data_IF_560517832735
#
_entry.id   IF_560517832735
#
_cell.length_a   1.000
_cell.length_b   1.000
_cell.length_c   1.000
_cell.angle_alpha   90.00
_cell.angle_beta   90.00
_cell.angle_gamma   90.00
#
_symmetry.space_group_name_H-M   'P 1'
#
loop_
_entity.id
_entity.type
_entity.pdbx_description
1 polymer ?
#
# COMPACT_ATOMS: atom_id res chain seq x y z
N UNK A 1 10.68 15.99 -7.77
CA UNK A 1 10.33 14.91 -6.79
C UNK A 1 9.28 13.76 -6.45
N UNK A 2 9.11 12.53 -7.25
CA UNK A 2 8.34 11.81 -7.54
C UNK A 2 7.40 11.28 -6.42
N UNK A 3 5.81 11.77 -6.72
CA UNK A 3 4.73 10.87 -5.90
C UNK A 3 3.79 10.00 -5.85
N UNK A 4 4.02 8.94 -5.44
CA UNK A 4 3.29 7.52 -5.31
C UNK A 4 2.29 7.41 -4.25
N UNK A 5 1.01 7.06 -4.60
CA UNK A 5 0.38 6.71 -3.95
C UNK A 5 -0.38 5.27 -3.92
N UNK A 6 -0.12 4.34 -2.86
CA UNK A 6 -0.26 3.45 -3.49
C UNK A 6 -1.55 2.54 -1.54
N UNK A 7 -2.15 2.17 -2.61
CA UNK A 7 -3.17 1.36 -1.45
C UNK A 7 -3.12 0.24 -1.20
N UNK A 8 -2.92 -0.27 0.00
CA UNK A 8 -2.42 -1.72 0.06
C UNK A 8 -3.44 -2.60 1.26
N UNK A 9 -3.41 -3.76 1.52
CA UNK A 9 -4.04 -4.63 2.26
C UNK A 9 -3.01 -5.30 3.43
N UNK A 10 -2.72 -5.52 4.58
CA UNK A 10 -1.46 -6.13 4.99
C UNK A 10 -1.85 -7.81 4.70
N UNK A 11 -2.80 -8.50 4.42
CA UNK A 11 -2.41 -9.86 4.04
C UNK A 11 -2.37 -9.92 2.42
N UNK A 12 -2.10 -8.75 1.73
CA UNK A 12 -2.02 -9.25 0.54
C UNK A 12 -1.02 -9.70 -0.42
N UNK A 13 -0.31 -10.74 -0.78
CA UNK A 13 0.84 -11.22 -1.25
C UNK A 13 1.24 -10.19 -2.87
N UNK A 14 0.23 -10.34 -3.16
CA UNK A 14 0.75 -8.64 -4.26
C UNK A 14 1.43 -7.54 -3.79
N UNK A 15 0.65 -6.76 -2.58
CA UNK A 15 0.71 -5.75 -1.97
C UNK A 15 2.73 -5.92 -1.47
N UNK A 16 2.70 -6.99 -0.57
CA UNK A 16 3.94 -7.30 -0.27
C UNK A 16 5.37 -7.52 -1.51
N UNK A 17 4.74 -7.80 -2.79
CA UNK A 17 5.75 -7.96 -3.77
C UNK A 17 5.93 -6.71 -4.32
N UNK A 18 5.26 -5.91 -4.63
CA UNK A 18 5.07 -4.22 -5.05
C UNK A 18 6.20 -3.81 -3.98
N UNK A 19 6.10 -4.05 -2.38
CA UNK A 19 6.42 -3.39 -1.34
C UNK A 19 7.97 -3.40 -1.64
N UNK A 20 8.31 -5.14 -1.63
CA UNK A 20 10.05 -5.37 -2.41
C UNK A 20 10.39 -4.49 -3.40
N UNK A 21 9.54 -4.96 -4.51
CA UNK A 21 10.16 -4.18 -5.39
C UNK A 21 10.37 -2.52 -5.94
N UNK A 22 9.31 -1.65 -4.86
CA UNK A 22 9.62 -0.11 -4.58
C UNK A 22 10.89 0.14 -3.54
N UNK A 23 11.63 -0.35 -2.90
CA UNK A 23 12.75 -0.46 -1.87
C UNK A 23 13.95 0.16 -2.85
N UNK A 24 14.46 -0.50 -3.73
CA UNK A 24 15.93 0.00 -4.23
C UNK A 24 15.06 0.91 -5.15
N UNK A 25 13.98 1.73 -5.68
CA UNK A 25 13.71 2.90 -6.51
C UNK A 25 13.45 4.11 -5.41
N UNK A 26 13.11 3.61 -4.28
CA UNK A 26 12.89 5.04 -2.93
C UNK A 26 13.99 6.20 -3.23
N UNK A 27 14.98 5.72 -2.88
CA UNK A 27 16.29 6.89 -2.61
C UNK A 27 16.66 7.15 -4.03
N UNK A 28 17.21 6.44 -4.94
CA UNK A 28 17.58 7.22 -6.20
C UNK A 28 16.44 7.64 -6.98
N UNK A 29 15.62 7.59 -7.20
CA UNK A 29 14.83 8.43 -7.63
C UNK A 29 14.35 9.38 -7.19
N UNK A 30 14.28 9.53 -5.76
CA UNK A 30 13.66 10.95 -5.08
C UNK A 30 12.00 10.33 -5.40
N UNK A 31 11.35 9.15 -4.87
CA UNK A 31 10.42 8.73 -5.27
C UNK A 31 9.82 8.75 -3.55
N UNK A 32 8.95 9.39 -3.40
CA UNK A 32 8.10 9.43 -2.34
C UNK A 32 6.54 8.32 -2.46
N UNK A 33 6.82 7.03 -1.36
CA UNK A 33 5.56 6.40 -1.52
C UNK A 33 4.81 6.57 0.05
N UNK A 34 3.46 7.32 -0.56
CA UNK A 34 2.45 6.69 0.35
C UNK A 34 1.27 6.05 0.65
N UNK A 35 1.92 5.05 1.51
CA UNK A 35 1.20 3.54 1.84
C UNK A 35 -0.01 4.44 2.39
N UNK A 36 -1.34 4.12 1.65
CA UNK A 36 -2.65 4.16 1.87
C UNK A 36 -2.92 2.63 2.47
N UNK A 37 -3.05 2.70 3.78
CA UNK A 37 -3.84 1.08 4.46
C UNK A 37 -5.22 0.91 4.33
N UNK A 38 -5.31 -0.17 3.63
CA UNK A 38 -6.82 -1.00 3.75
C UNK A 38 -7.01 -1.65 4.51
N UNK A 39 -8.01 -2.77 4.73
CA UNK A 39 -8.10 -3.68 5.06
C UNK A 39 -9.41 -4.57 5.03
N UNK A 40 -9.51 -5.21 4.00
CA UNK A 40 -10.47 -5.86 3.87
C UNK A 40 -10.62 -6.93 3.28
N UNK A 41 -9.37 -8.01 2.76
CA UNK A 41 -8.97 -9.02 2.09
C UNK A 41 -9.44 -10.54 2.93
N UNK A 42 -9.04 -10.23 3.99
CA UNK A 42 -8.75 -11.20 4.91
C UNK A 42 -9.24 -10.96 6.35
N UNK A 43 -9.91 -11.78 7.42
CA UNK A 43 -10.42 -11.79 8.44
C UNK A 43 -9.86 -10.94 9.37
N UNK A 44 -8.62 -11.58 9.26
CA UNK A 44 -7.13 -10.74 10.15
C UNK A 44 -6.75 -9.18 9.12
N UNK A 45 -7.13 -9.24 8.33
CA UNK A 45 -6.67 -7.81 7.20
C UNK A 45 -7.24 -6.40 8.65
N UNK A 46 -8.07 -6.09 8.89
CA UNK A 46 -8.89 -4.48 9.63
C UNK A 46 -8.02 -4.67 10.49
N UNK A 47 -7.72 -5.66 11.73
CA UNK A 47 -7.41 -5.45 12.79
C UNK A 47 -5.82 -5.64 12.36
N UNK A 48 -5.06 -5.70 11.42
CA UNK A 48 -3.70 -5.98 10.96
C UNK A 48 -3.39 -3.92 10.57
N UNK A 49 -4.54 -3.37 9.74
CA UNK A 49 -4.44 -2.09 8.91
C UNK A 49 -4.72 -1.20 9.96
N UNK A 50 -5.35 -1.82 11.77
CA UNK A 50 -6.07 -0.43 12.68
C UNK A 50 -4.39 -0.55 13.30
N UNK A 51 -3.62 -1.80 13.54
CA UNK A 51 -2.31 -2.07 14.25
C UNK A 51 -1.10 -1.45 13.65
N UNK A 52 -1.50 -1.32 12.09
CA UNK A 52 -0.30 -0.48 11.28
C UNK A 52 -1.06 1.08 12.05
N UNK A 53 -1.92 1.37 11.56
CA UNK A 53 -2.60 3.42 11.54
C UNK A 53 -2.83 3.16 13.00
N UNK A 54 -2.43 2.66 14.10
CA UNK A 54 -2.60 3.19 15.11
C UNK A 54 -1.25 3.28 16.20
N UNK A 55 -0.43 2.73 15.65
CA UNK A 55 0.89 3.00 15.95
C UNK A 55 1.70 3.93 15.97
N UNK A 56 2.71 3.85 16.37
CA UNK A 56 3.61 5.19 17.48
C UNK A 56 4.54 5.68 16.00
N UNK A 57 4.31 5.04 15.45
CA UNK A 57 5.67 4.71 14.07
C UNK A 57 4.71 3.96 12.86
N UNK A 58 3.75 4.40 12.14
CA UNK A 58 2.83 3.47 11.30
C UNK A 58 3.71 2.97 9.91
N UNK A 59 4.57 3.92 9.77
CA UNK A 59 6.03 3.40 8.98
C UNK A 59 6.27 2.12 8.88
N UNK A 60 6.88 2.04 10.15
CA UNK A 60 7.68 0.77 10.79
C UNK A 60 7.24 -0.15 11.42
N UNK A 61 5.51 0.16 11.35
CA UNK A 61 4.92 -0.92 11.48
C UNK A 61 4.36 -1.46 10.33
N UNK A 62 4.11 -0.78 9.21
CA UNK A 62 4.16 -1.52 8.04
C UNK A 62 5.37 -2.06 7.65
N UNK A 63 6.47 -1.50 7.86
CA UNK A 63 7.67 -2.25 7.33
C UNK A 63 7.62 -3.91 7.86
N UNK A 64 7.48 -3.79 9.53
CA UNK A 64 7.45 -5.15 10.18
C UNK A 64 6.30 -5.64 9.65
N UNK A 65 5.43 -5.65 9.27
CA UNK A 65 4.10 -6.15 8.53
C UNK A 65 4.44 -6.98 7.57
N UNK A 66 5.43 -6.15 6.39
CA UNK A 66 6.12 -6.51 5.17
C UNK A 66 7.26 -7.39 5.14
N UNK A 67 8.07 -7.62 6.52
CA UNK A 67 9.39 -8.01 6.21
C UNK A 67 8.77 -9.34 6.78
N UNK A 68 8.12 -9.50 7.66
CA UNK A 68 7.72 -10.44 8.27
C UNK A 68 6.31 -11.15 7.47
N UNK A 69 6.13 -11.06 6.49
CA UNK A 69 4.90 -11.91 5.69
C UNK A 69 5.23 -12.86 5.31
N UNK A 70 4.08 -13.72 5.68
CA UNK A 70 4.00 -15.21 5.52
C UNK A 70 3.11 -15.53 4.23
N UNK A 71 4.21 -15.69 3.09
CA UNK A 71 3.54 -16.05 1.72
C UNK A 71 2.58 -16.98 1.37
N UNK A 72 2.80 -18.19 2.86
CA UNK A 72 1.94 -19.23 2.41
C UNK A 72 0.73 -19.74 3.03
N UNK A 73 0.61 -18.12 3.68
CA UNK A 73 -1.19 -17.76 4.60
C UNK A 73 -1.59 -16.94 4.32
N UNK A 74 -0.77 -16.39 3.36
CA UNK A 74 -1.65 -14.63 2.88
C UNK A 74 -1.24 -13.96 4.45
N UNK A 75 -0.42 -13.41 5.21
CA UNK A 75 -0.56 -13.27 6.52
C UNK A 75 0.49 -12.56 6.46
N UNK A 76 0.18 -11.18 7.10
CA UNK A 76 1.15 -9.93 7.24
C UNK A 76 1.85 -10.20 8.48
N UNK A 77 3.02 -10.10 9.10
CA UNK A 77 3.85 -10.14 10.63
C UNK A 77 3.13 -9.55 11.33
N UNK A 78 2.77 -8.31 11.28
CA UNK A 78 1.91 -7.56 12.16
C UNK A 78 0.97 -8.56 13.13
N UNK A 79 0.84 -8.60 14.60
CA UNK A 79 -0.66 -8.91 15.02
C UNK A 79 -1.68 -8.24 14.94
N UNK A 80 -2.79 -8.53 14.56
CA UNK A 80 -3.92 -7.53 14.63
C UNK A 80 -4.56 -6.85 16.14
N UNK A 81 -4.49 -5.97 15.66
CA UNK A 81 -5.06 -5.03 17.01
C UNK A 81 -6.74 -5.02 16.87
N UNK A 82 -7.34 -4.77 18.11
CA UNK A 82 -9.50 -4.29 17.74
C UNK A 82 -9.58 -3.04 17.04
N UNK A 83 -10.33 -3.44 16.43
CA UNK A 83 -11.04 -2.51 15.37
C UNK A 83 -11.65 -1.71 16.36
N UNK A 84 -11.25 -0.71 16.84
CA UNK A 84 -12.00 0.66 17.52
C UNK A 84 -11.00 1.86 18.00
N UNK A 85 -11.62 3.26 17.88
CA UNK A 85 -10.66 4.37 18.21
C UNK A 85 -10.35 4.94 16.77
N UNK A 86 -9.48 5.43 17.52
CA UNK A 86 -8.96 6.67 15.64
C UNK A 86 -8.49 5.78 14.46
N UNK A 87 -7.61 4.65 15.04
CA UNK A 87 -6.99 3.90 13.78
C UNK A 87 -8.22 3.40 13.05
N UNK A 88 -9.29 2.92 13.59
CA UNK A 88 -10.33 2.35 12.73
C UNK A 88 -10.82 3.11 12.30
N UNK A 89 -11.46 4.29 12.48
CA UNK A 89 -11.84 5.57 11.49
C UNK A 89 -10.88 5.53 10.38
N UNK A 90 -10.01 5.83 10.57
CA UNK A 90 -8.39 5.95 9.73
C UNK A 90 -8.94 5.33 8.43
N UNK A 91 -8.94 3.39 9.07
CA UNK A 91 -8.86 2.62 8.08
C UNK A 91 -10.56 2.62 7.33
N UNK A 92 -11.47 3.06 8.02
CA UNK A 92 -12.94 3.20 7.34
C UNK A 92 -12.95 4.09 6.32
N UNK A 93 -12.20 5.31 6.29
CA UNK A 93 -12.10 6.17 5.15
C UNK A 93 -10.85 5.73 4.35
N UNK A 94 -9.87 5.14 4.42
CA UNK A 94 -8.78 4.47 3.53
C UNK A 94 -9.75 3.47 2.60
N UNK A 95 -10.59 2.91 3.08
CA UNK A 95 -11.37 1.65 2.88
C UNK A 95 -12.58 2.68 2.20
N UNK A 96 -12.87 3.70 2.14
CA UNK A 96 -13.95 4.44 1.57
C UNK A 96 -13.30 4.95 -0.07
N UNK A 97 -12.02 5.65 0.35
CA UNK A 97 -11.09 5.94 -0.96
C UNK A 97 -11.09 5.22 -1.87
N UNK A 98 -10.44 4.25 -1.17
CA UNK A 98 -10.27 2.77 -2.05
C UNK A 98 -11.43 2.55 -3.20
N UNK A 99 -12.81 2.42 -2.23
CA UNK A 99 -13.63 2.07 -3.09
C UNK A 99 -14.74 3.08 -3.89
N UNK A 100 -14.27 4.52 -3.90
CA UNK A 100 -14.15 5.86 -5.20
C UNK A 100 -13.49 5.75 -6.05
N UNK A 101 -12.35 4.60 -5.96
CA UNK A 101 -10.94 4.14 -7.30
C UNK A 101 -12.04 3.62 -8.46
N UNK A 102 -13.42 2.93 -8.12
CA UNK A 102 -14.58 1.93 -8.91
C UNK A 102 -14.03 0.44 -8.37
N UNK A 103 -13.10 -0.36 -8.75
CA UNK A 103 -12.85 -1.90 -8.50
C UNK A 103 -12.06 -1.68 -6.81
N UNK A 104 -12.37 -2.09 -6.30
CA UNK A 104 -11.80 -2.73 -4.65
C UNK A 104 -11.17 -3.60 -4.64
N UNK A 105 -9.73 -3.17 -5.47
CA UNK A 105 -8.92 -4.05 -5.54
C UNK A 105 -7.06 -3.25 -5.01
N UNK A 106 -6.51 -4.47 -4.88
CA UNK A 106 -5.32 -4.13 -3.90
C UNK A 106 -4.37 -4.86 -4.84
N UNK A 107 -3.07 -4.47 -4.41
CA UNK A 107 -2.19 -3.04 -4.42
C UNK A 107 -2.82 -1.85 -5.58
N UNK A 108 -3.71 -0.85 -5.59
CA UNK A 108 -3.80 0.27 -6.48
C UNK A 108 -2.93 1.50 -6.29
N UNK A 109 -2.38 2.19 -7.32
CA UNK A 109 -1.51 2.98 -7.41
C UNK A 109 -2.01 4.29 -8.10
N UNK A 110 -1.75 5.39 -7.47
CA UNK A 110 -1.75 6.33 -7.83
C UNK A 110 -0.73 7.40 -8.19
N UNK A 111 -0.65 8.19 -9.15
CA UNK A 111 0.22 9.54 -9.78
C UNK A 111 0.03 9.95 -10.32
N UNK A 112 0.58 11.63 -10.48
CA UNK A 112 0.26 12.61 -11.58
C UNK A 112 1.56 11.90 -12.22
N UNK A 113 1.24 12.09 -13.89
CA UNK A 113 2.06 11.98 -14.71
C UNK A 113 2.51 13.16 -15.23
N UNK A 114 3.46 13.32 -16.11
CA UNK A 114 4.52 14.56 -17.01
C UNK A 114 3.48 15.38 -17.51
N UNK A 115 2.39 14.71 -18.25
CA UNK A 115 1.42 15.61 -18.74
C UNK A 115 0.11 16.01 -18.04
N UNK A 116 0.90 16.24 -16.61
CA UNK A 116 -0.12 16.50 -15.08
C UNK A 116 -1.27 16.01 -15.15
N UNK A 117 -1.69 14.45 -16.08
CA UNK A 117 -3.05 13.72 -15.36
C UNK A 117 -2.72 12.85 -14.01
N UNK A 118 -3.82 12.33 -13.67
CA UNK A 118 -4.26 11.73 -12.69
C UNK A 118 -3.76 10.16 -13.30
N UNK A 119 -3.21 9.11 -13.28
CA UNK A 119 -2.93 8.14 -13.73
C UNK A 119 -3.22 7.05 -12.43
N UNK A 120 -4.06 5.96 -12.48
CA UNK A 120 -4.00 4.55 -11.92
C UNK A 120 -4.22 3.52 -12.39
N UNK A 121 -3.55 2.75 -11.46
CA UNK A 121 -2.34 1.48 -12.00
C UNK A 121 -3.11 0.41 -11.21
N UNK A 122 -3.73 -0.68 -11.17
CA UNK A 122 -4.77 -1.66 -10.32
C UNK A 122 -3.59 -3.02 -10.73
N UNK A 123 -3.31 -3.52 -9.71
CA UNK A 123 -2.13 -4.86 -9.44
C UNK A 123 -0.63 -4.36 -9.17
N UNK A 124 -0.04 -5.52 -9.55
CA UNK A 124 1.27 -4.99 -9.79
C UNK A 124 2.26 -4.79 -11.11
N UNK A 125 2.96 -3.71 -11.81
CA UNK A 125 3.29 -3.70 -12.68
C UNK A 125 4.02 -4.58 -13.26
N UNK A 126 3.90 -5.30 -14.22
CA UNK A 126 4.11 -7.03 -14.56
C UNK A 126 5.70 -6.80 -14.56
N UNK A 127 6.21 -5.68 -15.45
CA UNK A 127 7.52 -5.54 -16.18
C UNK A 127 8.55 -5.03 -14.94
N UNK A 128 10.34 -5.31 -15.15
CA UNK A 128 10.99 -4.49 -14.43
C UNK A 128 10.95 -3.25 -14.76
N UNK A 129 10.84 -3.39 -16.28
CA UNK A 129 10.81 -2.25 -16.75
C UNK A 129 9.08 -0.97 -16.53
N UNK A 130 8.46 -1.47 -16.19
CA UNK A 130 7.01 -1.08 -15.83
C UNK A 130 6.82 -0.60 -14.79
N UNK A 131 7.28 -0.24 -13.39
CA UNK A 131 7.21 0.54 -12.22
C UNK A 131 9.00 1.23 -12.71
N UNK A 132 10.08 1.23 -13.50
CA UNK A 132 10.92 2.09 -13.86
C UNK A 132 10.16 3.31 -15.00
N UNK A 133 9.24 2.71 -15.94
CA UNK A 133 8.19 3.84 -16.14
C UNK A 133 7.56 4.05 -15.78
N UNK A 134 6.59 3.49 -14.87
CA UNK A 134 5.62 4.16 -13.76
C UNK A 134 6.40 5.56 -13.53
N UNK A 135 7.73 5.22 -12.91
CA UNK A 135 8.78 6.38 -11.80
C UNK A 135 9.25 7.74 -12.90
N UNK A 136 9.72 7.36 -14.27
CA UNK A 136 9.85 8.53 -15.49
C UNK A 136 8.29 9.18 -16.11
N UNK A 137 7.14 8.20 -15.83
CA UNK A 137 6.15 8.79 -16.06
C UNK A 137 5.64 9.71 -14.78
N UNK A 138 6.29 9.57 -13.52
CA UNK A 138 5.71 10.40 -12.48
C UNK A 138 6.04 11.24 -12.67
N UNK A 139 5.70 12.84 -12.40
CA UNK A 139 6.42 14.00 -12.09
C UNK A 139 6.55 14.74 -10.44
#
# INVERSE_FOLDING_TARGET
MHQLYVFVDPNCPFCHRLFERLQPLIGPHHLTVHWIVAGFLRATSAGKAVAILGARRPLAALMHNERDFEPGKDDGGIRPAAVRGPAAHALAVNNRLLAMTGPELVPTLLYRNVAGRVVMHQGVPLAPHGLLWTIHAIR
#
